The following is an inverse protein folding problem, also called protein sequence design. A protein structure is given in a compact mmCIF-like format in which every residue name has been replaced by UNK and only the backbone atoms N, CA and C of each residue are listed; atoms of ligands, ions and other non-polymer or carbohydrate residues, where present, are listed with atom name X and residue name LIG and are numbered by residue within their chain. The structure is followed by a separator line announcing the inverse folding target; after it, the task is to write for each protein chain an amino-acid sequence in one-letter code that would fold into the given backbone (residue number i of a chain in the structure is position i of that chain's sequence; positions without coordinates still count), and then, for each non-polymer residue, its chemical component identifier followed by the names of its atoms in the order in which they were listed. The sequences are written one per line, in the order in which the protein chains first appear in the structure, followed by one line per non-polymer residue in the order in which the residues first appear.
data_IF_134778754704
#
_entry.id   IF_134778754704
#
_cell.length_a   1.000
_cell.length_b   1.000
_cell.length_c   1.000
_cell.angle_alpha   90.00
_cell.angle_beta   90.00
_cell.angle_gamma   90.00
#
_symmetry.space_group_name_H-M   'P 1'
#
loop_
_entity.id
_entity.type
_entity.pdbx_description
1 polymer ?
#
# COMPACT_ATOMS: atom_id res chain seq x y z
N UNK A 1 -45.36 45.06 -42.61
CA UNK A 1 -44.22 45.78 -41.96
C UNK A 1 -43.72 44.43 -41.12
N UNK A 2 -42.80 43.19 -41.52
CA UNK A 2 -42.12 42.68 -41.03
C UNK A 2 -40.81 42.89 -40.68
N UNK A 3 -39.96 42.66 -39.46
CA UNK A 3 -38.47 42.57 -39.13
C UNK A 3 -37.42 41.91 -39.71
N UNK A 4 -37.05 42.36 -40.73
CA UNK A 4 -35.40 41.55 -40.98
C UNK A 4 -34.29 41.75 -40.18
N UNK A 5 -33.64 40.47 -40.37
CA UNK A 5 -32.53 40.56 -39.82
C UNK A 5 -31.23 41.49 -38.39
N UNK A 6 -31.60 40.31 -37.49
CA UNK A 6 -30.78 39.72 -36.64
C UNK A 6 -29.79 38.78 -36.67
N UNK A 7 -30.52 37.66 -36.88
CA UNK A 7 -29.36 36.18 -37.26
C UNK A 7 -28.71 35.85 -38.29
N UNK A 8 -28.08 37.19 -39.10
CA UNK A 8 -27.20 36.75 -40.52
C UNK A 8 -25.90 36.89 -39.29
N UNK A 9 -25.69 37.65 -38.45
CA UNK A 9 -24.80 38.03 -37.60
C UNK A 9 -24.01 37.44 -36.83
N UNK A 10 -24.93 36.58 -35.87
CA UNK A 10 -24.69 34.99 -35.13
C UNK A 10 -24.10 34.32 -35.84
N UNK A 11 -24.61 33.98 -36.69
CA UNK A 11 -24.29 32.55 -37.17
C UNK A 11 -22.93 33.07 -37.94
N UNK A 12 -22.48 33.95 -38.51
CA UNK A 12 -21.26 34.26 -39.26
C UNK A 12 -20.08 34.16 -38.21
N UNK A 13 -20.65 34.99 -36.75
CA UNK A 13 -19.46 34.17 -36.08
C UNK A 13 -19.44 33.77 -35.57
N UNK A 14 -19.66 32.55 -35.27
CA UNK A 14 -19.81 31.03 -34.66
C UNK A 14 -19.34 30.74 -35.96
N UNK A 15 -19.32 30.17 -37.14
CA UNK A 15 -18.66 29.50 -37.88
C UNK A 15 -17.53 30.17 -38.17
N UNK A 16 -17.28 31.19 -38.34
CA UNK A 16 -15.44 32.17 -37.82
C UNK A 16 -14.82 31.51 -37.25
N UNK A 17 -15.18 31.07 -35.90
CA UNK A 17 -14.38 30.82 -34.69
C UNK A 17 -14.33 28.96 -35.16
N UNK A 18 -15.28 28.48 -35.49
CA UNK A 18 -15.06 26.96 -35.90
C UNK A 18 -13.99 26.45 -36.97
N UNK A 19 -13.72 27.68 -37.90
CA UNK A 19 -13.25 27.38 -38.65
C UNK A 19 -11.79 27.67 -38.24
N UNK A 20 -11.53 28.76 -37.31
CA UNK A 20 -10.29 29.11 -36.76
C UNK A 20 -9.78 28.16 -35.96
N UNK A 21 -10.72 27.31 -34.91
CA UNK A 21 -10.05 26.36 -34.55
C UNK A 21 -10.08 24.94 -35.17
N UNK A 22 -10.40 25.04 -36.53
CA UNK A 22 -9.91 24.05 -37.12
C UNK A 22 -8.54 23.97 -38.06
N UNK A 23 -8.53 25.57 -38.28
CA UNK A 23 -7.31 25.73 -38.89
C UNK A 23 -6.12 25.77 -37.72
N UNK A 24 -6.09 26.18 -36.47
CA UNK A 24 -5.51 25.46 -35.34
C UNK A 24 -4.73 24.25 -35.21
N UNK A 25 -6.24 23.21 -35.23
CA UNK A 25 -6.18 21.87 -35.42
C UNK A 25 -5.14 21.22 -36.63
N UNK A 26 -5.14 21.68 -37.73
CA UNK A 26 -4.67 21.51 -38.79
C UNK A 26 -3.03 22.10 -38.97
N UNK A 27 -2.39 22.73 -38.43
CA UNK A 27 -1.31 23.49 -38.37
C UNK A 27 -0.63 23.36 -36.97
N UNK A 28 -0.55 22.01 -36.10
CA UNK A 28 -0.03 21.89 -35.03
C UNK A 28 0.42 20.35 -34.92
N UNK A 29 1.39 19.78 -34.86
CA UNK A 29 1.70 18.04 -34.74
C UNK A 29 1.36 16.92 -35.68
N UNK A 30 0.47 17.39 -36.34
CA UNK A 30 0.51 15.94 -36.91
C UNK A 30 1.23 15.42 -38.24
N UNK A 31 1.52 16.14 -38.88
CA UNK A 31 2.63 15.83 -40.18
C UNK A 31 4.53 15.67 -40.24
N UNK A 32 4.99 16.24 -38.90
CA UNK A 32 6.45 16.78 -38.58
C UNK A 32 6.87 14.74 -38.11
N UNK A 33 5.83 14.31 -36.88
CA UNK A 33 6.23 13.41 -36.56
C UNK A 33 6.21 12.18 -37.28
N UNK A 34 5.86 11.81 -38.73
CA UNK A 34 6.40 10.90 -39.40
C UNK A 34 7.65 10.97 -40.31
N UNK A 35 8.24 12.05 -40.24
CA UNK A 35 9.43 12.04 -41.36
C UNK A 35 11.02 12.21 -41.15
N UNK A 36 10.73 12.49 -39.61
CA UNK A 36 12.21 12.03 -38.52
C UNK A 36 11.58 11.31 -37.50
N UNK A 37 12.39 9.56 -38.00
CA UNK A 37 12.57 8.15 -37.03
C UNK A 37 13.39 8.50 -35.69
N UNK A 38 12.48 9.88 -35.29
CA UNK A 38 12.99 9.90 -33.59
C UNK A 38 11.95 8.75 -33.17
N UNK A 39 12.75 7.41 -32.65
CA UNK A 39 12.06 6.59 -31.71
C UNK A 39 12.36 7.78 -30.42
N UNK A 40 11.18 8.27 -30.05
CA UNK A 40 10.87 8.76 -28.50
C UNK A 40 11.74 7.71 -27.47
N UNK A 41 13.11 7.36 -27.25
CA UNK A 41 13.63 6.76 -26.42
C UNK A 41 14.05 7.41 -25.56
N UNK A 42 13.39 8.57 -24.90
CA UNK A 42 13.03 9.21 -24.24
C UNK A 42 11.83 9.94 -23.02
N UNK A 43 11.19 8.31 -23.20
CA UNK A 43 10.28 8.06 -22.56
C UNK A 43 10.79 7.51 -20.75
N UNK A 44 10.96 8.33 -20.15
CA UNK A 44 11.74 7.73 -19.02
C UNK A 44 10.26 6.27 -18.36
N UNK A 45 11.17 5.79 -18.33
CA UNK A 45 10.11 4.30 -17.82
C UNK A 45 9.36 4.25 -16.81
N UNK A 46 8.28 3.57 -17.11
CA UNK A 46 7.48 3.40 -16.23
C UNK A 46 7.67 2.62 -14.96
N UNK A 47 7.81 3.39 -13.54
CA UNK A 47 8.51 2.42 -12.77
C UNK A 47 8.06 1.19 -12.66
N UNK A 48 9.25 0.33 -11.90
CA UNK A 48 8.64 -1.35 -12.04
C UNK A 48 9.00 -1.43 -10.87
N UNK A 49 7.64 -1.75 -10.35
CA UNK A 49 7.03 -2.38 -9.19
C UNK A 49 6.59 -4.14 -8.87
N UNK A 50 7.53 -4.04 -7.49
CA UNK A 50 7.98 -5.91 -7.46
C UNK A 50 6.63 -5.73 -5.91
N UNK A 51 5.95 -6.95 -6.08
CA UNK A 51 5.44 -7.41 -5.54
C UNK A 51 5.66 -8.84 -5.00
N UNK A 52 6.53 -9.25 -3.50
CA UNK A 52 6.93 -9.95 -3.29
C UNK A 52 6.51 -11.06 -1.66
N UNK A 53 5.93 -11.99 -1.73
CA UNK A 53 5.18 -12.84 -0.57
C UNK A 53 6.12 -14.06 -0.33
N UNK A 54 6.84 -13.50 1.09
CA UNK A 54 7.48 -14.50 1.57
C UNK A 54 7.23 -15.35 2.73
N UNK A 55 6.99 -16.99 2.43
CA UNK A 55 6.67 -17.45 3.82
C UNK A 55 5.59 -17.72 3.00
N UNK A 56 4.60 -18.31 4.16
CA UNK A 56 3.47 -19.00 4.24
C UNK A 56 2.25 -17.71 3.82
N UNK A 57 1.81 -17.49 4.92
CA UNK A 57 1.38 -15.93 4.96
C UNK A 57 1.51 -14.91 3.66
N UNK A 58 2.98 -14.55 3.59
CA UNK A 58 3.18 -13.99 2.61
C UNK A 58 2.59 -14.56 1.34
N UNK A 59 2.91 -15.55 0.96
CA UNK A 59 2.32 -16.62 -0.53
C UNK A 59 0.76 -16.61 -0.37
N UNK A 60 0.08 -16.66 0.94
CA UNK A 60 -1.75 -16.63 0.85
C UNK A 60 -2.04 -15.21 0.83
N UNK A 61 -1.19 -13.90 0.86
CA UNK A 61 -1.49 -12.43 0.56
C UNK A 61 -1.25 -12.12 -0.71
N UNK A 62 -0.30 -12.96 -1.36
CA UNK A 62 -0.33 -13.12 -2.80
C UNK A 62 -1.31 -13.81 -3.69
N UNK A 63 -1.56 -14.79 -2.85
CA UNK A 63 -2.76 -15.54 -3.82
C UNK A 63 -3.96 -14.30 -4.12
N UNK A 64 -4.37 -13.43 -2.84
CA UNK A 64 -5.37 -12.94 -2.55
C UNK A 64 -4.81 -11.53 -3.91
N UNK A 65 -3.98 -11.09 -4.01
CA UNK A 65 -3.47 -10.17 -4.57
C UNK A 65 -3.72 -10.71 -5.97
N UNK A 66 -3.09 -11.46 -6.54
CA UNK A 66 -3.22 -12.38 -7.64
C UNK A 66 -4.87 -12.91 -8.29
N UNK A 67 -5.47 -12.79 -7.06
CA UNK A 67 -6.85 -12.85 -7.44
C UNK A 67 -8.11 -11.54 -8.17
N UNK A 68 -7.12 -10.54 -6.60
CA UNK A 68 -8.03 -9.21 -7.12
C UNK A 68 -7.36 -8.55 -8.24
N UNK A 69 -5.97 -8.84 -8.58
CA UNK A 69 -5.72 -7.98 -10.04
C UNK A 69 -5.00 -6.88 -9.41
N UNK A 70 -3.42 -6.69 -10.09
CA UNK A 70 -3.47 -5.29 -9.71
C UNK A 70 -2.27 -5.60 -10.92
N UNK A 71 -2.64 -4.20 -11.34
CA UNK A 71 -2.11 -3.70 -12.61
C UNK A 71 -0.89 -2.78 -12.54
N UNK A 72 0.22 -3.12 -13.28
CA UNK A 72 1.60 -2.58 -12.71
C UNK A 72 2.36 -3.01 -12.22
N UNK A 73 2.29 -4.05 -11.71
CA UNK A 73 3.26 -4.68 -10.57
C UNK A 73 3.65 -5.81 -11.27
N UNK A 74 4.75 -6.60 -10.74
CA UNK A 74 4.68 -8.29 -10.86
C UNK A 74 5.07 -9.05 -9.69
N UNK A 75 4.33 -10.00 -9.87
CA UNK A 75 4.64 -10.97 -8.36
C UNK A 75 5.66 -11.82 -8.16
N UNK A 76 6.28 -11.87 -7.09
CA UNK A 76 6.57 -13.26 -6.67
C UNK A 76 6.41 -13.75 -5.75
N UNK A 77 6.22 -15.53 -5.88
CA UNK A 77 6.46 -16.50 -4.23
C UNK A 77 7.12 -16.81 -4.00
N UNK A 78 8.35 -16.48 -2.47
CA UNK A 78 9.30 -16.96 -2.29
C UNK A 78 8.91 -17.82 -1.09
N UNK A 79 9.71 -18.82 -0.97
CA UNK A 79 9.37 -19.76 0.18
C UNK A 79 10.33 -21.02 0.31
N UNK A 80 10.63 -21.53 1.30
CA UNK A 80 11.34 -22.79 1.55
C UNK A 80 10.35 -24.28 1.55
N UNK A 81 8.97 -24.33 1.68
CA UNK A 81 8.24 -24.78 1.33
C UNK A 81 7.54 -24.86 -0.07
N UNK A 82 8.14 -26.33 -0.92
CA UNK A 82 7.70 -26.74 -2.06
C UNK A 82 6.22 -27.09 -2.30
N UNK A 83 5.55 -27.35 -1.52
CA UNK A 83 3.77 -27.98 -1.20
C UNK A 83 3.46 -26.62 -1.49
N UNK A 84 3.59 -26.04 -0.49
CA UNK A 84 2.45 -24.51 -0.55
C UNK A 84 3.14 -23.31 -1.62
N UNK A 85 4.52 -23.80 -2.31
CA UNK A 85 4.67 -22.74 -2.93
C UNK A 85 3.71 -23.49 -4.37
N UNK A 86 3.97 -24.65 -4.90
CA UNK A 86 3.13 -25.10 -5.75
C UNK A 86 1.87 -24.76 -5.68
N UNK A 87 1.19 -24.30 -4.89
CA UNK A 87 -0.79 -24.50 -4.77
C UNK A 87 -0.33 -22.54 -5.25
N UNK A 88 0.83 -21.80 -4.89
CA UNK A 88 0.37 -20.43 -4.77
C UNK A 88 0.48 -19.65 -6.19
N UNK A 89 -0.62 -19.03 -6.68
CA UNK A 89 -0.56 -18.16 -7.46
C UNK A 89 0.27 -17.10 -7.58
N UNK A 90 1.38 -16.96 -8.41
CA UNK A 90 1.90 -15.21 -9.02
C UNK A 90 2.76 -15.72 -10.08
N UNK A 91 3.24 -14.60 -10.87
CA UNK A 91 4.34 -14.53 -12.26
C UNK A 91 5.64 -15.13 -12.24
N UNK A 92 5.66 -14.89 -10.87
CA UNK A 92 7.53 -15.88 -10.38
C UNK A 92 7.35 -16.47 -9.59
N UNK A 93 8.34 -17.60 -9.32
CA UNK A 93 8.08 -18.55 -7.90
C UNK A 93 9.49 -19.02 -7.62
N UNK A 94 10.24 -18.70 -6.37
CA UNK A 94 11.27 -19.16 -6.21
C UNK A 94 11.09 -20.11 -4.98
N UNK A 95 11.41 -21.09 -5.31
CA UNK A 95 12.09 -22.13 -4.09
C UNK A 95 13.47 -21.84 -3.48
N UNK A 96 13.43 -21.37 -2.52
CA UNK A 96 14.78 -21.35 -1.39
C UNK A 96 15.00 -22.23 -0.86
N UNK A 97 16.33 -22.55 -0.95
CA UNK A 97 17.02 -23.67 0.38
C UNK A 97 16.67 -24.94 -0.15
N UNK A 98 16.51 -25.24 -1.69
CA UNK A 98 16.20 -26.84 -1.77
C UNK A 98 17.12 -28.06 -1.02
N UNK A 99 18.63 -27.22 -1.11
CA UNK A 99 19.50 -28.42 -0.38
C UNK A 99 19.52 -28.55 1.01
N UNK A 100 18.42 -27.34 1.77
CA UNK A 100 19.02 -27.26 3.56
C UNK A 100 17.54 -27.88 3.80
N UNK A 101 16.04 -27.33 3.03
CA UNK A 101 14.97 -28.16 3.77
C UNK A 101 14.39 -29.03 2.94
N UNK A 102 14.93 -29.39 1.82
CA UNK A 102 14.87 -30.66 0.93
C UNK A 102 13.30 -30.20 0.47
N UNK A 103 12.94 -28.89 0.52
CA UNK A 103 11.65 -28.39 0.11
C UNK A 103 10.15 -28.67 1.58
N UNK A 104 10.99 -29.19 2.45
CA UNK A 104 10.08 -29.17 3.63
C UNK A 104 9.96 -28.16 4.82
N UNK A 105 10.24 -26.93 3.98
CA UNK A 105 10.28 -25.80 4.74
C UNK A 105 11.04 -25.71 6.04
N UNK A 106 10.94 -24.48 6.75
CA UNK A 106 11.80 -24.09 7.69
C UNK A 106 12.04 -24.59 9.17
N UNK A 107 10.75 -25.30 9.46
CA UNK A 107 10.43 -25.28 10.48
C UNK A 107 9.97 -24.84 11.62
N UNK A 108 9.80 -23.19 11.61
CA UNK A 108 9.52 -22.32 12.05
C UNK A 108 10.57 -21.64 12.84
N UNK A 109 12.11 -22.08 12.21
CA UNK A 109 12.98 -21.47 12.69
C UNK A 109 13.43 -20.60 11.50
N UNK A 110 13.53 -18.79 12.14
CA UNK A 110 14.11 -18.07 11.33
C UNK A 110 15.09 -17.95 10.60
N UNK A 111 16.32 -18.77 11.53
CA UNK A 111 18.02 -19.19 11.07
C UNK A 111 17.76 -19.85 9.80
N UNK A 112 16.98 -20.89 10.14
CA UNK A 112 16.94 -21.90 8.81
C UNK A 112 16.77 -20.57 7.56
N UNK A 113 15.22 -19.98 7.45
CA UNK A 113 14.98 -19.03 6.19
C UNK A 113 15.79 -18.40 5.88
N UNK A 114 16.60 -17.79 6.93
CA UNK A 114 18.00 -16.69 6.67
C UNK A 114 19.09 -17.45 5.32
N UNK A 115 19.40 -18.66 6.03
CA UNK A 115 19.88 -19.35 5.73
C UNK A 115 19.70 -19.97 4.10
N UNK A 116 18.61 -20.26 3.99
CA UNK A 116 17.65 -20.56 2.59
C UNK A 116 18.19 -19.60 1.78
N UNK A 117 17.61 -18.33 2.33
CA UNK A 117 17.86 -16.81 0.95
C UNK A 117 19.15 -16.98 0.52
N UNK A 118 20.25 -16.54 2.16
CA UNK A 118 21.77 -16.05 1.58
C UNK A 118 22.05 -17.16 0.72
N UNK A 119 21.69 -18.54 0.52
CA UNK A 119 22.00 -19.31 -0.51
C UNK A 119 21.54 -19.22 -1.97
N UNK A 120 20.43 -18.41 -2.29
CA UNK A 120 19.66 -17.95 -3.37
C UNK A 120 19.87 -16.62 -3.57
N UNK A 121 20.63 -15.72 -2.97
CA UNK A 121 21.32 -14.28 -3.06
C UNK A 121 21.43 -13.55 -4.51
N UNK A 122 21.93 -14.77 -4.90
CA UNK A 122 22.40 -14.39 -6.23
C UNK A 122 20.93 -13.99 -7.10
N UNK A 123 19.95 -14.78 -6.91
CA UNK A 123 18.95 -15.10 -7.73
C UNK A 123 17.88 -13.99 -7.03
N UNK A 124 17.95 -13.49 -6.08
CA UNK A 124 17.27 -13.13 -5.48
C UNK A 124 17.88 -11.17 -5.70
N UNK A 125 19.04 -11.55 -6.26
CA UNK A 125 19.68 -10.12 -6.73
C UNK A 125 18.67 -9.77 -8.12
N UNK A 126 18.94 -10.96 -9.06
CA UNK A 126 18.66 -10.74 -10.13
C UNK A 126 17.10 -10.50 -10.36
N UNK A 127 16.49 -10.90 -9.72
CA UNK A 127 14.84 -10.49 -9.64
C UNK A 127 14.45 -9.14 -9.31
N UNK A 128 15.01 -9.16 -8.32
CA UNK A 128 14.81 -7.56 -7.35
C UNK A 128 16.04 -6.34 -8.52
N UNK A 129 16.50 -6.78 -9.10
CA UNK A 129 17.54 -5.43 -10.37
C UNK A 129 16.33 -5.07 -10.99
N UNK A 130 16.73 -3.50 -10.90
CA UNK A 130 15.71 -2.57 -11.96
C UNK A 130 14.64 -2.61 -11.44
N UNK A 131 13.71 -2.76 -10.33
CA UNK A 131 12.87 -2.45 -9.70
C UNK A 131 12.83 -0.98 -8.99
N UNK A 132 11.99 0.13 -9.20
CA UNK A 132 11.63 0.97 -8.39
C UNK A 132 10.95 0.95 -7.18
N UNK A 133 10.35 -0.27 -7.13
CA UNK A 133 9.44 -0.02 -5.99
C UNK A 133 9.45 -2.09 -5.87
N UNK A 134 9.91 -2.27 -4.25
CA UNK A 134 9.63 -3.40 -4.23
C UNK A 134 8.80 -3.56 -2.40
N UNK A 135 7.48 -4.16 -2.50
CA UNK A 135 6.89 -4.67 -1.46
C UNK A 135 7.29 -5.89 -0.72
N UNK A 136 7.49 -6.27 0.51
CA UNK A 136 7.61 -7.47 0.86
C UNK A 136 6.59 -7.64 1.82
N UNK A 137 5.39 -9.07 1.09
CA UNK A 137 4.34 -9.05 1.87
C UNK A 137 4.97 -10.90 3.14
N UNK A 138 4.77 -10.46 4.17
CA UNK A 138 4.90 -11.25 5.28
C UNK A 138 4.43 -11.65 6.46
N UNK A 139 4.46 -12.88 7.41
CA UNK A 139 3.71 -13.19 8.19
C UNK A 139 4.95 -13.51 9.28
N UNK A 140 5.36 -12.78 9.77
CA UNK A 140 5.92 -12.89 10.75
C UNK A 140 6.24 -14.25 12.18
N UNK A 141 7.13 -14.39 12.82
CA UNK A 141 6.91 -15.28 13.72
C UNK A 141 7.25 -17.17 13.50
N UNK A 142 6.97 -17.28 12.28
CA UNK A 142 7.28 -18.55 11.38
C UNK A 142 8.85 -18.00 11.16
N UNK A 143 9.41 -19.41 10.47
CA UNK A 143 10.57 -19.61 10.23
C UNK A 143 10.89 -19.43 8.79
N UNK A 144 10.26 -19.35 7.78
CA UNK A 144 10.74 -18.43 6.18
C UNK A 144 9.95 -17.90 6.27
N UNK A 145 8.94 -16.79 6.31
CA UNK A 145 8.53 -15.50 6.29
C UNK A 145 9.30 -14.73 6.97
N UNK A 146 10.26 -14.95 8.14
CA UNK A 146 10.58 -14.35 8.94
C UNK A 146 12.04 -14.20 8.91
N UNK A 147 12.36 -15.19 8.24
CA UNK A 147 14.18 -15.09 8.08
C UNK A 147 14.83 -14.69 6.57
N UNK A 148 13.57 -15.01 5.61
CA UNK A 148 13.32 -14.32 4.08
C UNK A 148 13.69 -13.34 3.83
N UNK A 149 12.77 -12.53 4.34
CA UNK A 149 11.93 -10.85 4.37
C UNK A 149 12.91 -10.24 4.44
N UNK A 150 14.04 -9.89 5.54
CA UNK A 150 15.23 -9.31 5.73
C UNK A 150 16.57 -9.28 4.88
N UNK A 151 16.25 -10.39 4.31
CA UNK A 151 17.57 -10.90 2.83
C UNK A 151 16.90 -10.01 2.10
N UNK A 152 15.83 -10.53 1.44
CA UNK A 152 15.15 -9.50 0.07
C UNK A 152 14.88 -8.52 0.32
N UNK A 153 14.52 -7.64 1.83
CA UNK A 153 14.93 -6.01 1.33
C UNK A 153 16.11 -5.51 1.46
N UNK A 154 17.33 -6.23 2.26
CA UNK A 154 18.96 -6.07 1.65
C UNK A 154 19.47 -5.96 0.22
N UNK A 155 18.71 -7.08 -0.50
CA UNK A 155 19.09 -7.28 -1.74
C UNK A 155 18.21 -6.18 -2.61
N UNK A 156 17.10 -5.74 -2.36
CA UNK A 156 16.50 -4.57 -3.26
C UNK A 156 16.65 -3.02 -2.94
N UNK A 157 17.64 -3.05 -1.67
CA UNK A 157 17.83 -1.78 -0.80
C UNK A 157 19.20 -1.61 -1.61
N UNK A 158 19.65 -2.73 -1.45
CA UNK A 158 21.43 -2.78 -2.47
C UNK A 158 20.92 -2.19 -4.16
N UNK A 159 19.91 -2.67 -4.82
CA UNK A 159 19.95 -2.28 -5.89
C UNK A 159 19.08 -0.93 -5.94
N UNK A 160 18.72 -0.34 -4.87
CA UNK A 160 18.52 1.18 -5.24
C UNK A 160 16.45 1.11 -5.35
N UNK A 161 16.23 0.40 -4.91
CA UNK A 161 14.50 0.46 -4.82
C UNK A 161 14.34 0.39 -3.66
N UNK A 162 12.98 1.03 -3.72
CA UNK A 162 12.32 2.11 -2.69
C UNK A 162 11.57 0.21 -2.16
N UNK A 163 11.73 0.37 -0.91
CA UNK A 163 11.46 -1.26 0.12
C UNK A 163 10.26 -0.58 0.99
N UNK A 164 9.63 -1.31 0.78
CA UNK A 164 7.95 -1.43 1.65
C UNK A 164 7.84 -3.11 2.64
N UNK A 165 8.00 -2.98 3.63
CA UNK A 165 7.88 -4.57 4.59
C UNK A 165 6.16 -4.15 5.13
N UNK A 166 5.45 -4.92 4.31
CA UNK A 166 4.34 -5.32 4.38
C UNK A 166 3.86 -6.68 5.84
N UNK A 167 3.87 -6.69 6.56
CA UNK A 167 4.03 -7.31 8.19
C UNK A 167 3.02 -7.78 8.80
N UNK A 168 2.14 -8.99 8.86
CA UNK A 168 1.46 -9.28 10.26
C UNK A 168 2.51 -9.98 11.46
N UNK A 169 2.18 -9.90 12.96
CA UNK A 169 2.07 -10.45 13.66
C UNK A 169 1.13 -11.45 14.04
N UNK A 170 2.36 -12.43 14.81
CA UNK A 170 0.98 -13.77 15.36
C UNK A 170 0.71 -13.17 16.69
N UNK A 171 -1.06 -14.15 16.79
CA UNK A 171 -1.90 -13.90 17.82
C UNK A 171 -1.06 -14.21 19.27
N UNK A 172 -1.48 -13.32 20.39
CA UNK A 172 -1.00 -13.55 21.34
C UNK A 172 -0.76 -15.18 22.07
N UNK A 173 -1.76 -16.01 21.58
CA UNK A 173 -1.90 -17.51 21.94
C UNK A 173 -1.18 -18.09 21.29
N UNK A 174 -0.53 -18.16 20.50
CA UNK A 174 0.82 -18.61 19.34
C UNK A 174 1.81 -18.83 20.54
N UNK A 175 2.28 -18.33 21.85
CA UNK A 175 3.04 -18.90 22.92
C UNK A 175 4.25 -17.42 22.74
N UNK A 176 4.71 -17.06 23.55
CA UNK A 176 5.33 -15.77 23.59
C UNK A 176 6.70 -15.85 22.96
N UNK A 177 7.37 -17.61 22.55
CA UNK A 177 8.85 -17.77 22.16
C UNK A 177 7.94 -16.93 20.58
N UNK A 178 6.57 -17.38 19.95
CA UNK A 178 6.86 -16.94 18.64
C UNK A 178 6.29 -15.62 18.33
N UNK A 179 6.09 -14.85 19.01
CA UNK A 179 5.84 -13.26 19.24
C UNK A 179 7.19 -12.77 19.07
N UNK A 180 8.36 -13.42 19.90
CA UNK A 180 9.39 -12.43 20.27
C UNK A 180 10.63 -12.82 18.57
N UNK A 181 10.41 -14.28 18.39
CA UNK A 181 10.85 -14.45 17.13
C UNK A 181 10.40 -13.14 16.06
N UNK A 182 9.11 -13.01 15.95
CA UNK A 182 8.53 -11.82 15.16
C UNK A 182 9.05 -10.67 15.35
N UNK A 183 8.90 -9.94 16.56
CA UNK A 183 10.08 -9.02 17.26
C UNK A 183 11.32 -8.82 17.05
N UNK A 184 12.34 -10.01 16.58
CA UNK A 184 13.41 -9.88 15.96
C UNK A 184 13.48 -9.75 14.72
N UNK A 185 12.49 -10.43 14.33
CA UNK A 185 12.43 -10.62 12.67
C UNK A 185 12.17 -9.19 11.91
N UNK A 186 11.18 -8.25 13.03
CA UNK A 186 10.52 -7.14 12.07
C UNK A 186 11.32 -6.07 12.11
N UNK A 187 12.48 -5.93 13.46
CA UNK A 187 13.57 -5.27 13.68
C UNK A 187 14.54 -5.27 12.94
N UNK A 188 15.09 -6.48 12.32
CA UNK A 188 16.00 -7.14 11.08
C UNK A 188 15.30 -6.39 10.10
N UNK A 189 13.99 -6.67 9.62
CA UNK A 189 13.54 -6.12 8.31
C UNK A 189 13.01 -4.72 8.54
N UNK A 190 12.98 -3.85 9.12
CA UNK A 190 12.79 -2.41 9.70
C UNK A 190 14.21 -1.99 9.06
N UNK A 191 15.06 -2.27 9.74
CA UNK A 191 16.63 -1.78 9.30
C UNK A 191 17.00 -2.18 7.57
N UNK A 192 16.61 -3.05 7.06
CA UNK A 192 16.67 -3.35 5.99
C UNK A 192 15.55 -2.44 4.51
N UNK A 193 14.57 -2.18 5.24
CA UNK A 193 13.67 -1.47 4.67
C UNK A 193 13.34 0.41 4.70
N UNK A 194 12.70 0.77 3.73
CA UNK A 194 12.73 2.44 3.96
C UNK A 194 10.73 2.34 4.61
N UNK A 195 10.16 1.52 4.87
CA UNK A 195 8.62 1.71 5.66
C UNK A 195 8.32 0.15 5.98
N UNK A 196 8.10 0.21 6.94
CA UNK A 196 7.29 -1.21 7.41
C UNK A 196 5.72 -1.07 8.01
N UNK A 197 5.27 -1.76 6.82
CA UNK A 197 3.78 -1.55 8.01
C UNK A 197 3.23 -3.32 8.12
N UNK A 198 3.32 -3.06 10.07
CA UNK A 198 2.94 -3.74 11.07
C UNK A 198 1.23 -3.78 11.42
N UNK A 199 0.83 -4.81 10.61
CA UNK A 199 -0.63 -5.27 10.91
C UNK A 199 -0.58 -6.29 12.43
N UNK A 200 -1.69 -6.27 13.49
CA UNK A 200 -1.81 -6.80 14.45
C UNK A 200 -2.69 -7.85 14.28
N UNK A 201 -2.23 -9.26 13.84
CA UNK A 201 -3.55 -10.10 14.27
C UNK A 201 -4.20 -10.45 15.33
N UNK A 202 -3.69 -9.89 16.27
CA UNK A 202 -5.22 -9.87 17.42
C UNK A 202 -6.03 -8.73 17.46
N UNK A 203 -6.29 -7.70 16.62
CA UNK A 203 -7.53 -7.03 16.07
C UNK A 203 -8.52 -8.25 15.44
N UNK A 204 -8.36 -9.15 14.76
CA UNK A 204 -9.52 -9.68 14.73
C UNK A 204 -9.94 -10.32 15.88
N UNK A 205 -9.64 -10.62 16.92
CA UNK A 205 -10.40 -10.97 18.03
C UNK A 205 -11.55 -10.21 18.16
N UNK A 206 -10.84 -8.76 18.14
CA UNK A 206 -12.05 -7.65 19.08
C UNK A 206 -12.72 -7.39 17.40
N UNK A 207 -12.58 -7.62 15.83
CA UNK A 207 -12.94 -7.15 15.19
C UNK A 207 -14.09 -8.48 14.80
N UNK A 208 -13.50 -9.24 14.65
CA UNK A 208 -14.27 -10.62 13.96
C UNK A 208 -14.26 -12.03 15.02
N UNK A 209 -14.70 -11.80 15.79
CA UNK A 209 -14.58 -13.41 16.93
C UNK A 209 -14.76 -14.22 16.85
N UNK A 210 -16.35 -14.33 16.39
CA UNK A 210 -16.77 -15.98 15.87
C UNK A 210 -16.69 -15.90 14.47
N UNK A 211 -15.51 -15.91 13.41
CA UNK A 211 -15.55 -16.75 12.29
C UNK A 211 -14.85 -17.55 12.25
N UNK A 212 -14.89 -18.69 11.81
CA UNK A 212 -13.98 -19.84 11.09
C UNK A 212 -12.31 -18.78 11.23
N UNK A 213 -11.23 -19.81 11.54
CA UNK A 213 -10.08 -19.47 11.49
C UNK A 213 -9.58 -19.24 10.46
N UNK A 214 -9.47 -19.82 9.55
CA UNK A 214 -9.17 -19.75 8.12
C UNK A 214 -10.02 -18.21 7.14
N UNK A 215 -11.37 -18.05 7.82
CA UNK A 215 -12.29 -16.86 7.32
C UNK A 215 -11.50 -15.25 7.60
N UNK A 216 -11.12 -15.75 8.83
CA UNK A 216 -10.97 -14.71 10.08
C UNK A 216 -9.16 -13.80 9.25
N UNK A 217 -8.48 -15.18 9.09
CA UNK A 217 -6.86 -14.86 8.36
C UNK A 217 -7.16 -14.40 7.08
N UNK A 218 -8.43 -14.63 6.20
CA UNK A 218 -8.35 -14.19 4.91
C UNK A 218 -9.26 -12.77 5.33
N UNK A 219 -9.54 -12.02 5.96
CA UNK A 219 -9.26 -10.52 6.22
C UNK A 219 -8.41 -9.91 5.97
N UNK A 220 -7.44 -10.10 6.99
CA UNK A 220 -6.15 -9.30 6.98
C UNK A 220 -5.44 -9.82 5.35
N UNK A 221 -5.27 -11.09 4.99
CA UNK A 221 -4.93 -11.18 3.42
C UNK A 221 -5.31 -9.88 2.77
N UNK A 222 -7.18 -10.24 2.38
CA UNK A 222 -7.64 -9.05 1.59
C UNK A 222 -7.45 -7.63 2.35
N UNK A 223 -7.17 -7.13 3.68
CA UNK A 223 -6.80 -5.54 3.58
C UNK A 223 -5.26 -5.60 2.98
N UNK A 224 -4.23 -6.58 3.35
CA UNK A 224 -3.08 -6.54 2.62
C UNK A 224 -3.14 -6.20 1.14
N UNK A 225 -3.81 -7.10 0.54
CA UNK A 225 -4.30 -6.60 -1.06
C UNK A 225 -4.46 -5.58 -1.86
N UNK A 226 -5.84 -5.11 -0.91
CA UNK A 226 -6.15 -4.04 -1.53
C UNK A 226 -5.26 -2.74 -0.97
N UNK A 227 -4.61 -2.73 0.09
CA UNK A 227 -3.15 -1.79 0.20
C UNK A 227 -2.53 -1.70 -0.13
N UNK A 228 -1.60 -3.36 -0.98
CA UNK A 228 -0.98 -3.11 -2.09
C UNK A 228 -1.58 -2.68 -3.39
N UNK A 229 -2.56 -2.90 -3.76
CA UNK A 229 -3.05 -3.07 -5.20
C UNK A 229 -3.80 -1.19 -5.20
N UNK A 230 -4.14 -0.83 -4.01
CA UNK A 230 -4.06 0.66 -4.00
C UNK A 230 -3.05 1.44 -3.95
N UNK A 231 -1.93 1.71 -3.18
CA UNK A 231 -0.94 2.31 -3.61
C UNK A 231 0.01 1.58 -5.01
N UNK A 232 0.52 0.59 -5.17
CA UNK A 232 0.70 0.56 -6.41
C UNK A 232 -0.39 1.19 -7.98
N UNK A 233 -1.53 1.03 -7.74
CA UNK A 233 -2.36 1.55 -8.69
C UNK A 233 -2.57 3.05 -8.57
N UNK A 234 -2.29 3.48 -7.24
CA UNK A 234 -2.01 4.93 -7.74
C UNK A 234 -0.47 5.60 -8.42
N UNK A 235 0.28 4.51 -8.09
CA UNK A 235 1.49 5.35 -9.11
C UNK A 235 1.28 5.17 -10.28
N UNK A 236 0.68 3.41 -10.80
CA UNK A 236 0.64 2.98 -12.21
C UNK A 236 -0.61 3.42 -13.32
N UNK A 237 -1.62 4.21 -12.50
CA UNK A 237 -2.74 4.60 -13.15
C UNK A 237 -2.85 5.77 -13.22
N UNK A 238 -3.62 7.13 -14.34
CA UNK A 238 -3.95 7.15 -14.29
C UNK A 238 -4.49 8.06 -13.50
N UNK A 239 -4.37 9.51 -12.80
CA UNK A 239 -5.48 9.81 -11.85
C UNK A 239 -6.22 11.49 -12.37
N UNK A 240 -7.18 11.55 -11.74
CA UNK A 240 -7.18 13.70 -12.21
C UNK A 240 -6.30 14.28 -11.69
N UNK A 241 -6.05 13.98 -10.17
CA UNK A 241 -5.02 14.83 -9.09
C UNK A 241 -3.66 13.86 -9.51
N UNK A 242 -3.01 13.82 -10.23
CA UNK A 242 -1.88 12.29 -10.19
C UNK A 242 -0.52 12.52 -9.39
N UNK A 243 -0.65 11.83 -8.97
CA UNK A 243 0.90 11.44 -8.06
C UNK A 243 2.06 10.99 -9.01
N UNK A 244 2.95 11.43 -8.38
CA UNK A 244 4.40 10.98 -9.28
C UNK A 244 5.19 9.92 -8.35
N UNK A 245 5.95 8.72 -8.78
CA UNK A 245 6.71 8.50 -7.92
C UNK A 245 7.42 8.99 -7.29
N UNK A 246 8.14 10.09 -7.36
CA UNK A 246 8.80 10.82 -6.47
C UNK A 246 8.54 11.77 -5.02
N UNK A 247 7.01 11.47 -5.21
CA UNK A 247 6.00 11.83 -4.33
C UNK A 247 6.21 11.08 -3.07
N UNK A 248 5.58 9.98 -3.80
CA UNK A 248 5.27 8.47 -3.06
C UNK A 248 6.81 8.33 -2.78
N UNK A 249 7.92 8.68 -3.35
CA UNK A 249 9.16 8.05 -2.49
C UNK A 249 9.02 9.01 -1.70
N UNK A 250 9.05 10.30 -1.67
CA UNK A 250 9.77 11.24 -0.76
C UNK A 250 8.98 10.90 0.50
N UNK A 251 8.07 10.53 0.72
CA UNK A 251 7.30 10.18 2.17
C UNK A 251 7.37 9.42 2.62
N UNK A 252 7.72 7.98 1.87
CA UNK A 252 7.96 6.54 2.36
C UNK A 252 9.49 6.16 2.27
N UNK A 253 9.92 6.76 2.10
CA UNK A 253 11.46 7.14 1.99
C UNK A 253 11.51 7.30 3.83
N UNK A 254 11.12 8.14 4.42
CA UNK A 254 11.17 8.69 5.58
C UNK A 254 10.13 7.98 6.52
N UNK A 255 9.73 6.94 6.10
CA UNK A 255 8.67 6.02 6.64
C UNK A 255 9.06 5.06 8.12
N UNK A 256 10.29 5.22 8.15
CA UNK A 256 10.95 4.11 9.40
C UNK A 256 9.61 3.02 9.52
N UNK A 257 8.61 3.21 10.84
CA UNK A 257 7.03 1.92 11.00
C UNK A 257 6.16 3.64 10.58
N UNK A 258 5.75 2.93 9.89
CA UNK A 258 4.64 3.43 8.88
C UNK A 258 3.43 3.24 9.11
N UNK A 259 2.25 4.29 8.96
CA UNK A 259 0.74 3.75 9.35
C UNK A 259 -0.46 3.56 8.15
N UNK A 260 -1.41 2.93 7.61
CA UNK A 260 -2.36 3.12 6.86
C UNK A 260 -3.58 3.26 7.37
N UNK A 261 -4.00 4.14 6.87
CA UNK A 261 -5.82 4.19 7.01
C UNK A 261 -6.66 3.86 5.75
N UNK A 262 -7.78 3.53 5.97
CA UNK A 262 -8.81 3.11 4.81
C UNK A 262 -10.45 2.88 5.29
N UNK A 263 -10.90 3.38 4.11
CA UNK A 263 -11.96 3.51 4.40
C UNK A 263 -12.73 3.02 3.30
N UNK A 264 -14.15 3.00 3.49
CA UNK A 264 -14.78 3.04 1.90
C UNK A 264 -16.49 3.06 2.24
N UNK A 265 -16.96 4.17 2.21
CA UNK A 265 -18.27 4.34 2.14
C UNK A 265 -19.40 5.03 1.18
N UNK A 266 -20.52 4.71 0.99
CA UNK A 266 -21.39 5.30 0.02
C UNK A 266 -22.16 6.74 0.26
N UNK A 267 -22.20 6.88 1.68
CA UNK A 267 -22.57 7.80 2.80
C UNK A 267 -21.43 9.42 2.80
N UNK A 268 -21.14 9.53 1.72
CA UNK A 268 -20.40 10.49 1.69
C UNK A 268 -18.74 10.77 2.46
N UNK A 269 -17.82 11.92 2.34
CA UNK A 269 -17.03 12.49 2.96
C UNK A 269 -16.78 12.12 4.14
N UNK A 270 -17.88 13.00 5.27
CA UNK A 270 -17.34 12.67 6.65
C UNK A 270 -17.25 11.38 7.28
N UNK A 271 -18.37 10.44 6.51
CA UNK A 271 -18.32 9.19 7.05
C UNK A 271 -17.56 8.32 6.38
N UNK A 272 -16.83 7.85 5.05
CA UNK A 272 -15.70 8.00 4.45
C UNK A 272 -14.34 7.82 5.66
N UNK A 273 -14.40 9.51 5.93
CA UNK A 273 -13.00 9.31 6.86
C UNK A 273 -13.84 9.10 7.90
N UNK A 274 -14.79 9.18 8.71
CA UNK A 274 -14.76 8.68 10.14
C UNK A 274 -14.34 7.35 10.26
N UNK A 275 -14.54 6.07 8.96
CA UNK A 275 -14.52 4.81 8.97
C UNK A 275 -12.86 4.89 8.98
N UNK A 276 -12.16 5.42 8.07
CA UNK A 276 -10.49 5.22 7.46
C UNK A 276 -10.02 5.58 9.13
N UNK A 277 -10.22 7.02 9.64
CA UNK A 277 -9.82 6.85 10.92
C UNK A 277 -10.05 6.26 12.29
N UNK A 278 -11.15 5.60 12.10
CA UNK A 278 -11.50 4.55 13.23
C UNK A 278 -11.12 3.05 12.93
N UNK A 279 -10.87 2.50 11.84
CA UNK A 279 -10.82 1.21 10.79
C UNK A 279 -10.41 0.07 12.12
N UNK A 280 -10.91 -0.45 12.62
CA UNK A 280 -10.68 -1.71 13.68
C UNK A 280 -9.36 -2.51 13.44
N UNK A 281 -9.01 -2.73 12.40
CA UNK A 281 -7.67 -3.35 12.22
C UNK A 281 -6.48 -2.24 11.96
N UNK A 282 -6.64 -1.11 11.58
CA UNK A 282 -5.94 0.33 11.50
C UNK A 282 -5.91 1.26 12.80
N UNK A 283 -6.44 1.00 13.48
CA UNK A 283 -6.89 1.81 14.77
C UNK A 283 -5.04 2.39 15.79
N UNK A 284 -4.27 3.60 15.20
CA UNK A 284 -3.52 4.24 15.51
C UNK A 284 -3.64 5.50 15.94
N UNK A 285 -3.03 6.30 16.67
CA UNK A 285 -2.46 7.76 16.91
C UNK A 285 -1.80 8.29 15.86
N UNK A 286 -2.44 9.08 14.87
CA UNK A 286 -1.51 9.57 13.99
C UNK A 286 -1.18 10.63 14.56
N UNK A 287 -0.92 11.37 15.48
CA UNK A 287 -0.51 12.64 16.22
C UNK A 287 0.76 12.97 16.38
N UNK A 288 1.08 14.21 15.58
CA UNK A 288 2.97 14.25 15.38
C UNK A 288 3.38 13.76 13.78
N UNK A 289 2.41 13.56 13.42
CA UNK A 289 2.70 12.48 11.93
C UNK A 289 3.31 13.74 11.46
N UNK A 290 4.86 13.17 10.43
CA UNK A 290 5.43 14.58 9.46
C UNK A 290 5.10 14.55 8.17
N UNK A 291 4.37 13.00 7.66
CA UNK A 291 3.82 13.10 6.59
C UNK A 291 3.16 12.54 6.10
N UNK A 292 1.99 12.80 5.26
CA UNK A 292 0.69 11.53 4.75
C UNK A 292 0.24 11.86 3.20
N UNK A 293 0.24 10.68 2.43
CA UNK A 293 0.15 10.28 1.04
C UNK A 293 -1.46 9.69 1.17
N UNK A 294 -2.33 10.83 0.77
CA UNK A 294 -3.87 10.42 0.69
C UNK A 294 -4.30 10.23 -1.06
N UNK A 295 -4.92 9.38 -1.17
CA UNK A 295 -5.22 8.42 -2.26
C UNK A 295 -7.07 8.15 -2.18
N UNK A 296 -7.54 9.19 -2.82
CA UNK A 296 -9.04 9.45 -2.73
C UNK A 296 -9.57 8.40 -4.29
N UNK A 297 -10.30 7.27 -3.89
CA UNK A 297 -11.18 7.14 -5.67
C UNK A 297 -12.44 7.00 -4.87
N UNK A 298 -13.52 7.52 -6.27
CA UNK A 298 -14.54 7.87 -6.40
C UNK A 298 -15.18 7.35 -7.63
N UNK A 299 -16.45 6.92 -7.85
CA UNK A 299 -17.33 7.34 -8.92
C UNK A 299 -16.93 8.74 -9.95
N UNK A 300 -17.76 8.67 -11.12
CA UNK A 300 -17.38 9.47 -12.24
C UNK A 300 -18.09 10.69 -11.17
N UNK A 301 -19.05 10.52 -10.40
CA UNK A 301 -19.71 11.87 -9.69
C UNK A 301 -18.58 12.54 -8.65
N UNK A 302 -17.60 12.45 -8.24
CA UNK A 302 -16.74 12.81 -7.53
C UNK A 302 -16.11 13.81 -7.30
N UNK A 303 -16.44 15.00 -6.81
CA UNK A 303 -16.41 16.62 -6.85
C UNK A 303 -14.91 17.04 -6.25
N UNK A 304 -14.29 18.16 -6.56
CA UNK A 304 -13.73 19.10 -6.15
C UNK A 304 -13.57 19.20 -4.62
N UNK A 305 -14.98 19.39 -4.04
CA UNK A 305 -15.61 19.97 -2.78
C UNK A 305 -15.43 18.79 -2.05
N UNK A 306 -15.99 17.56 -2.26
CA UNK A 306 -16.24 16.08 -1.56
C UNK A 306 -14.40 15.80 -1.24
N UNK A 307 -13.47 16.08 -2.41
CA UNK A 307 -11.98 15.75 -2.34
C UNK A 307 -11.31 16.52 -1.00
N UNK A 308 -11.04 17.63 -1.27
CA UNK A 308 -11.07 18.61 -0.09
C UNK A 308 -11.34 18.68 1.20
N UNK A 309 -12.43 18.35 1.52
CA UNK A 309 -13.54 18.02 2.73
C UNK A 309 -12.16 17.12 3.09
N UNK A 310 -12.50 15.83 2.45
CA UNK A 310 -12.15 14.49 3.01
C UNK A 310 -10.59 15.27 3.09
N UNK A 311 -9.38 15.88 2.50
CA UNK A 311 -8.34 15.93 2.51
C UNK A 311 -8.09 17.10 4.16
N UNK A 312 -9.07 17.88 4.44
CA UNK A 312 -9.41 18.60 5.39
C UNK A 312 -9.42 17.84 6.67
N UNK A 313 -10.33 17.13 6.68
CA UNK A 313 -10.92 16.24 7.89
C UNK A 313 -9.56 15.07 8.32
N UNK A 314 -8.65 14.72 7.44
CA UNK A 314 -7.81 13.98 7.79
C UNK A 314 -6.09 14.22 8.08
N UNK A 315 -6.12 15.53 7.68
CA UNK A 315 -4.76 16.13 7.94
C UNK A 315 -5.51 17.42 9.38
N UNK A 316 -6.81 17.06 10.17
CA UNK A 316 -6.88 18.36 11.19
C UNK A 316 -6.18 17.69 12.50
N UNK A 317 -5.64 16.51 12.57
CA UNK A 317 -4.54 16.14 13.83
C UNK A 317 -3.81 15.80 13.73
N UNK A 318 -2.75 15.76 12.30
CA UNK A 318 -1.85 16.35 11.54
C UNK A 318 -0.77 17.33 12.15
N UNK A 319 0.39 17.69 12.04
CA UNK A 319 1.23 18.54 12.40
C UNK A 319 1.11 19.39 11.09
N UNK A 320 0.88 20.76 11.59
CA UNK A 320 0.95 22.05 11.00
C UNK A 320 1.60 22.02 9.72
N UNK A 321 3.35 21.61 10.16
CA UNK A 321 4.66 21.51 8.74
C UNK A 321 4.92 20.41 8.53
N UNK A 322 3.95 19.14 8.48
CA UNK A 322 3.80 17.99 7.72
C UNK A 322 3.78 18.31 6.31
N UNK A 323 4.16 17.48 5.52
CA UNK A 323 4.25 16.99 4.28
C UNK A 323 3.07 16.49 3.78
N UNK A 324 1.75 17.39 3.34
CA UNK A 324 0.68 16.36 2.89
C UNK A 324 0.55 16.47 1.21
N UNK A 325 0.36 15.25 0.58
CA UNK A 325 0.45 14.81 -0.60
C UNK A 325 -0.75 14.14 -1.06
N UNK A 326 -1.72 14.90 -1.54
CA UNK A 326 -2.79 13.74 -1.97
C UNK A 326 -3.14 13.74 -3.61
N UNK A 327 -3.82 12.77 -4.01
CA UNK A 327 -4.07 11.98 -5.40
C UNK A 327 -5.54 11.92 -5.53
N UNK A 328 -6.15 11.80 -6.20
CA UNK A 328 -7.45 11.77 -6.70
C UNK A 328 -8.16 11.43 -8.09
N UNK A 329 -8.96 9.94 -8.19
CA UNK A 329 -8.94 9.52 -9.13
C UNK A 329 -10.69 9.12 -9.44
N UNK A 330 -11.48 9.33 -10.54
CA UNK A 330 -12.71 8.68 -10.57
C UNK A 330 -12.39 6.90 -11.95
N UNK A 331 -13.17 6.01 -10.78
CA UNK A 331 -14.00 4.90 -11.18
C UNK A 331 -15.02 4.39 -11.59
N UNK A 332 -15.42 4.55 -12.41
CA UNK A 332 -16.96 4.50 -12.98
C UNK A 332 -17.52 2.68 -12.30
N UNK A 333 -16.40 2.06 -11.86
CA UNK A 333 -17.25 1.15 -11.25
C UNK A 333 -17.56 1.34 -9.60
N UNK A 334 -16.93 2.19 -9.02
CA UNK A 334 -17.78 2.77 -7.67
C UNK A 334 -18.38 3.77 -7.40
N UNK A 335 -19.26 3.68 -8.54
CA UNK A 335 -20.60 4.34 -8.28
C UNK A 335 -21.17 5.25 -7.34
N UNK A 336 -21.77 5.86 -6.16
CA UNK A 336 -21.73 6.20 -5.18
C UNK A 336 -20.53 6.42 -4.25
N UNK A 337 -19.60 4.88 -4.09
CA UNK A 337 -18.66 4.81 -2.90
C UNK A 337 -17.57 5.71 -3.33
N UNK A 338 -17.27 6.25 -1.87
CA UNK A 338 -15.87 6.63 -1.94
C UNK A 338 -14.61 5.72 -1.38
N UNK A 339 -13.48 5.53 -1.39
CA UNK A 339 -12.44 5.01 -1.03
C UNK A 339 -11.71 5.86 -1.04
N UNK A 340 -10.79 6.13 1.00
CA UNK A 340 -9.76 6.61 0.91
C UNK A 340 -8.39 5.64 1.40
N UNK A 341 -7.75 5.68 0.71
CA UNK A 341 -6.56 4.95 1.30
C UNK A 341 -5.47 6.54 2.12
N UNK A 342 -4.90 6.22 2.90
CA UNK A 342 -4.01 7.28 3.65
C UNK A 342 -2.71 6.55 3.75
N UNK A 343 -1.45 6.69 3.49
CA UNK A 343 -0.44 6.27 4.35
C UNK A 343 0.40 7.46 5.46
N UNK A 344 0.73 7.00 6.49
CA UNK A 344 0.76 8.38 7.93
C UNK A 344 2.34 8.01 7.96
N UNK A 345 3.22 8.87 7.90
CA UNK A 345 4.44 8.36 8.16
C UNK A 345 5.53 9.57 9.22
N UNK A 346 6.05 8.98 10.11
CA UNK A 346 7.10 9.17 11.59
C UNK A 346 5.85 9.92 12.32
N UNK A 347 5.01 8.83 12.50
CA UNK A 347 3.95 8.81 13.77
C UNK A 347 4.81 8.41 14.79
N UNK A 348 5.21 8.78 16.11
CA UNK A 348 5.23 8.21 17.61
C UNK A 348 6.44 8.84 17.65
N UNK A 349 6.46 10.04 17.04
CA UNK A 349 7.74 10.95 17.67
C UNK A 349 9.12 10.45 18.00
N UNK A 350 9.96 11.17 18.87
CA UNK A 350 11.38 11.22 18.81
C UNK A 350 11.25 9.79 19.68
N UNK A 351 10.80 8.67 19.80
CA UNK A 351 10.45 7.31 20.62
C UNK A 351 11.04 6.60 19.48
N UNK A 352 10.07 6.21 18.49
CA UNK A 352 10.18 5.37 17.45
C UNK A 352 11.42 6.00 16.06
N UNK A 353 11.74 7.05 15.85
CA UNK A 353 12.70 8.00 15.09
C UNK A 353 13.90 7.73 15.49
N UNK A 354 14.27 8.14 16.43
CA UNK A 354 15.72 8.31 17.35
C UNK A 354 16.39 6.83 18.53
N UNK A 355 16.42 5.65 18.22
CA UNK A 355 17.21 4.31 18.37
C UNK A 355 17.25 3.45 17.68
N UNK A 356 18.19 2.76 17.57
CA UNK A 356 18.25 1.19 17.76
C UNK A 356 16.97 0.48 18.61
N UNK A 357 15.61 0.93 18.45
CA UNK A 357 15.21 -0.02 19.22
C UNK A 357 14.85 -1.29 19.61
N UNK A 358 15.45 -2.27 20.74
CA UNK A 358 15.50 -3.70 21.17
C UNK A 358 14.25 -3.83 19.83
N UNK A 359 13.86 -5.48 19.99
CA UNK A 359 12.47 -5.61 19.57
C UNK A 359 11.11 -5.42 20.84
N UNK A 360 12.15 -5.46 22.09
CA UNK A 360 11.60 -5.44 23.59
C UNK A 360 10.51 -4.37 23.65
N UNK A 361 11.33 -2.96 23.24
CA UNK A 361 11.18 -1.63 23.20
C UNK A 361 10.00 -1.61 22.30
N UNK A 362 10.62 -1.93 20.80
CA UNK A 362 9.48 -1.64 19.76
C UNK A 362 7.77 -2.44 19.84
N UNK A 363 8.11 -3.64 20.81
CA UNK A 363 6.75 -4.34 21.31
C UNK A 363 6.11 -3.72 22.17
N UNK A 364 6.45 -2.69 23.48
CA UNK A 364 6.69 -1.78 24.15
C UNK A 364 6.00 -0.71 23.14
N UNK A 365 6.17 0.35 21.99
CA UNK A 365 5.51 1.19 21.25
C UNK A 365 4.17 0.63 20.43
N UNK A 366 4.51 -0.28 20.23
CA UNK A 366 3.08 -0.74 19.68
C UNK A 366 2.06 -1.00 21.11
N UNK A 367 2.58 -1.68 21.82
CA UNK A 367 1.67 -1.55 23.16
C UNK A 367 1.33 0.06 23.39
N UNK A 368 2.07 1.30 23.88
CA UNK A 368 1.61 2.42 23.97
C UNK A 368 0.50 2.36 23.27
N UNK A 369 0.52 2.24 21.95
CA UNK A 369 -0.73 2.49 21.29
C UNK A 369 -2.36 1.40 21.97
N UNK A 370 -1.71 0.65 22.64
CA UNK A 370 -2.74 -0.25 23.29
C UNK A 370 -3.50 0.53 24.75
N UNK A 371 -2.15 1.39 25.09
CA UNK A 371 -3.09 1.68 26.68
C UNK A 371 -3.63 3.72 26.68
N UNK A 372 -4.43 3.94 25.57
CA UNK A 372 -5.15 5.13 26.10
C UNK A 372 -6.15 4.76 25.92
N UNK A 373 -6.94 3.78 25.91
CA UNK A 373 -8.45 3.49 25.73
C UNK A 373 -8.92 2.82 26.72
N UNK A 374 -8.43 3.38 28.17
CA UNK A 374 -9.08 3.07 29.52
C UNK A 374 -9.78 4.11 30.44
N UNK A 375 -10.32 5.37 29.71
CA UNK A 375 -11.88 6.39 30.21
C UNK A 375 -12.31 6.46 28.94
N UNK A 376 -13.34 6.56 28.34
CA UNK A 376 -14.27 6.06 29.09
C UNK A 376 -15.54 5.71 28.13
N UNK A 377 -16.15 4.32 28.84
CA UNK A 377 -17.00 3.17 28.37
C UNK A 377 -18.24 3.15 28.98
N UNK A 378 -19.03 4.46 29.83
CA UNK A 378 -20.31 4.40 30.28
C UNK A 378 -21.42 5.43 29.42
N UNK A 379 -22.07 5.11 28.59
CA UNK A 379 -22.96 5.32 28.51
C UNK A 379 -23.55 4.77 27.13
N UNK A 380 -24.63 3.70 27.70
CA UNK A 380 -26.26 3.64 27.45
C UNK A 380 -26.72 2.88 25.58
N UNK A 381 -26.70 2.17 25.75
CA UNK A 381 -27.15 1.31 24.49
C UNK A 381 -28.90 1.20 25.31
N UNK A 382 -29.59 1.85 23.93
CA UNK A 382 -30.72 2.12 24.23
C UNK A 382 -31.48 0.87 23.23
N UNK A 383 -31.81 -0.14 23.32
CA UNK A 383 -32.48 -1.07 22.29
C UNK A 383 -33.53 0.01 21.27
N UNK A 384 -33.65 -0.76 20.06
CA UNK A 384 -34.86 -0.53 19.42
C UNK A 384 -34.81 -2.07 18.88
N UNK A 385 -36.39 -2.32 19.15
CA UNK A 385 -37.31 -3.33 19.06
C UNK A 385 -37.48 -3.15 17.54
#
# INVERSE_FOLDING_TARGET
MQPKSADSATHSLLTHYDDLVAAVREDTVEEEAERVGVKDDNETPDPRILIIGCGGSGNNTLNRISHLGVEGAVTVAVNTDKQHLDHTVAQQKLLVGKHITRGLGAGGDPAVGRRCAEAARGIIRNIVSNSSLVFICTGLGGGSGTGIAPVIAEEAKAAGALVVGIVTTPFHVEKSQRMARAMEGLAHLRDETHAVLVLDNNRLLTYVPNLPLDEAFSILDQLIAEIVKSITETITLRSLINLDFADVRTILSKGGVTMMMYGESDQGPDEVVNEALNHPLLDIDIAGATGVLIHITGGVHLTLEQSNRIVELMTKTIAEDANVIFGARQDPTFGRNIKIMAIVTGVGGSVVKNASLSGDKLGEALNIARQRTGRTAQRGFQHFT
#
